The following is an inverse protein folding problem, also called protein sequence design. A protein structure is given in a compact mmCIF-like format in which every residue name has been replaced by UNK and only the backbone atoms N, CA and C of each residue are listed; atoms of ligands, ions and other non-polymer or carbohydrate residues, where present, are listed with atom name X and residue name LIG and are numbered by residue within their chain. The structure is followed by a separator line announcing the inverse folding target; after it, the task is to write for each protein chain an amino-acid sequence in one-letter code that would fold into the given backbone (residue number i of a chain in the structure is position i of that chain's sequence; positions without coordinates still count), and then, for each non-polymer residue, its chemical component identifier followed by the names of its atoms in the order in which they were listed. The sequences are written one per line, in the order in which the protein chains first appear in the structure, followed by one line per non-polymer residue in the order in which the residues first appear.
data_IF_502936963549
#
_entry.id   IF_502936963549
#
_cell.length_a   1.000
_cell.length_b   1.000
_cell.length_c   1.000
_cell.angle_alpha   90.00
_cell.angle_beta   90.00
_cell.angle_gamma   90.00
#
_symmetry.space_group_name_H-M   'P 1'
#
loop_
_entity.id
_entity.type
_entity.pdbx_description
1 polymer ?
#
# COMPACT_ATOMS: atom_id res chain seq x y z
N UNK A 1 -30.68 -0.06 26.75
CA UNK A 1 -31.71 -0.35 27.69
C UNK A 1 -31.89 -1.42 28.68
N UNK A 2 -31.89 -0.83 29.78
CA UNK A 2 -31.88 -1.60 31.31
C UNK A 2 -32.94 -2.31 31.31
N UNK A 3 -32.85 -3.98 31.08
CA UNK A 3 -34.51 -4.31 31.84
C UNK A 3 -34.07 -4.76 33.38
N UNK A 4 -35.04 -4.24 33.80
CA UNK A 4 -35.39 -4.40 35.42
C UNK A 4 -35.45 -6.01 35.64
N UNK A 5 -34.99 -6.39 36.65
CA UNK A 5 -35.12 -7.74 36.92
C UNK A 5 -36.01 -8.50 37.52
N UNK A 6 -37.30 -7.62 37.84
CA UNK A 6 -38.81 -8.07 37.49
C UNK A 6 -39.26 -8.29 36.19
N UNK A 7 -39.06 -8.28 35.33
CA UNK A 7 -39.80 -8.00 33.82
C UNK A 7 -39.46 -9.42 33.78
N UNK A 8 -38.71 -10.35 34.08
CA UNK A 8 -38.52 -11.74 33.75
C UNK A 8 -40.09 -12.36 33.80
N UNK A 9 -40.79 -12.22 35.29
CA UNK A 9 -41.86 -12.58 35.66
C UNK A 9 -43.41 -12.30 34.62
N UNK A 10 -42.69 -10.95 33.95
CA UNK A 10 -44.08 -10.83 33.26
C UNK A 10 -43.96 -10.99 31.97
N UNK A 11 -42.74 -11.75 31.22
CA UNK A 11 -42.99 -12.25 29.80
C UNK A 11 -43.50 -13.58 29.87
N UNK A 12 -43.97 -13.47 28.55
CA UNK A 12 -44.26 -14.80 28.03
C UNK A 12 -43.11 -15.97 27.72
N UNK A 13 -43.19 -17.22 27.65
CA UNK A 13 -42.40 -17.77 27.44
C UNK A 13 -41.43 -17.59 25.99
N UNK A 14 -42.35 -17.04 25.33
CA UNK A 14 -41.62 -16.36 23.75
C UNK A 14 -40.89 -15.75 23.92
N UNK A 15 -41.67 -14.57 24.76
CA UNK A 15 -41.10 -13.09 24.47
C UNK A 15 -39.20 -13.48 25.32
N UNK A 16 -38.97 -14.27 26.27
CA UNK A 16 -38.47 -15.00 27.30
C UNK A 16 -37.28 -15.43 25.86
N UNK A 17 -37.63 -16.38 25.24
CA UNK A 17 -36.55 -16.90 23.58
C UNK A 17 -36.14 -15.85 22.97
N UNK A 18 -36.96 -15.20 22.54
CA UNK A 18 -37.10 -13.95 21.95
C UNK A 18 -35.87 -13.20 22.43
N UNK A 19 -35.75 -12.87 23.71
CA UNK A 19 -34.77 -12.32 24.31
C UNK A 19 -33.76 -12.90 24.36
N UNK A 20 -33.34 -14.22 24.99
CA UNK A 20 -32.35 -14.84 24.59
C UNK A 20 -31.58 -14.77 23.51
N UNK A 21 -32.20 -15.42 22.54
CA UNK A 21 -32.05 -15.25 21.23
C UNK A 21 -31.35 -13.49 20.35
N UNK A 22 -32.05 -12.66 20.97
CA UNK A 22 -31.80 -11.14 20.50
C UNK A 22 -29.82 -11.36 21.78
N UNK A 23 -30.20 -11.59 23.08
CA UNK A 23 -28.71 -11.52 23.26
C UNK A 23 -27.65 -12.39 22.36
N UNK A 24 -27.84 -13.48 22.04
CA UNK A 24 -26.81 -14.66 21.40
C UNK A 24 -26.41 -13.76 20.05
N UNK A 25 -27.67 -13.15 19.29
CA UNK A 25 -27.28 -12.52 18.02
C UNK A 25 -26.56 -11.44 18.72
N UNK A 26 -26.26 -10.49 19.43
CA UNK A 26 -25.63 -9.73 19.85
C UNK A 26 -24.08 -9.59 20.59
N UNK A 27 -24.54 -11.13 20.90
CA UNK A 27 -22.68 -11.53 21.22
C UNK A 27 -21.73 -12.25 20.40
N UNK A 28 -22.51 -12.44 19.56
CA UNK A 28 -22.00 -13.34 18.04
C UNK A 28 -21.20 -11.68 17.58
N UNK A 29 -22.01 -10.85 16.99
CA UNK A 29 -21.89 -9.75 16.47
C UNK A 29 -20.65 -9.21 17.25
N UNK A 30 -21.01 -9.10 18.67
CA UNK A 30 -19.65 -8.55 19.03
C UNK A 30 -18.14 -9.46 18.83
N UNK A 31 -18.71 -10.77 19.12
CA UNK A 31 -16.92 -11.92 18.84
C UNK A 31 -16.97 -11.26 17.84
N UNK A 32 -17.99 -11.69 16.29
CA UNK A 32 -17.19 -11.25 14.91
C UNK A 32 -16.29 -9.74 15.32
N UNK A 33 -16.66 -8.86 16.33
CA UNK A 33 -15.91 -7.36 15.69
C UNK A 33 -14.64 -7.64 16.36
N UNK A 34 -14.41 -8.57 17.66
CA UNK A 34 -13.37 -8.33 18.01
C UNK A 34 -12.38 -9.15 16.78
N UNK A 35 -12.55 -10.39 16.66
CA UNK A 35 -12.16 -10.91 15.49
C UNK A 35 -11.59 -10.65 14.47
N UNK A 36 -12.32 -9.81 14.04
CA UNK A 36 -12.14 -8.64 13.08
C UNK A 36 -10.53 -7.48 13.46
N UNK A 37 -10.97 -6.75 14.47
CA UNK A 37 -9.80 -6.17 14.85
C UNK A 37 -8.70 -6.92 15.30
N UNK A 38 -8.95 -8.07 16.07
CA UNK A 38 -7.66 -9.12 15.84
C UNK A 38 -7.00 -9.40 14.72
N UNK A 39 -7.95 -9.60 13.77
CA UNK A 39 -6.98 -9.90 12.27
C UNK A 39 -5.75 -8.80 11.67
N UNK A 40 -7.16 -7.70 11.85
CA UNK A 40 -6.21 -6.09 11.22
C UNK A 40 -4.99 -6.34 12.10
N UNK A 41 -4.93 -6.29 13.80
CA UNK A 41 -3.86 -5.98 14.64
C UNK A 41 -2.99 -6.93 14.50
N UNK A 42 -3.07 -8.39 14.14
CA UNK A 42 -1.97 -9.57 13.65
C UNK A 42 -1.18 -9.00 12.19
N UNK A 43 -2.03 -8.93 11.16
CA UNK A 43 -1.74 -8.10 10.01
C UNK A 43 -0.85 -6.80 9.92
N UNK A 44 -1.11 -5.89 11.16
CA UNK A 44 -0.47 -4.71 10.94
C UNK A 44 1.01 -4.60 11.70
N UNK A 45 1.08 -5.94 12.53
CA UNK A 45 1.91 -6.48 13.65
C UNK A 45 3.58 -6.97 13.05
N UNK A 46 2.44 -7.78 11.77
CA UNK A 46 3.37 -8.64 10.79
C UNK A 46 4.12 -7.90 9.66
N UNK A 47 3.40 -6.75 9.55
CA UNK A 47 3.81 -6.05 8.66
C UNK A 47 5.00 -4.97 8.68
N UNK A 48 4.66 -4.88 9.90
CA UNK A 48 5.70 -3.77 11.20
C UNK A 48 7.01 -4.61 11.26
N UNK A 49 6.83 -5.91 11.49
CA UNK A 49 7.95 -7.03 12.19
C UNK A 49 8.92 -6.70 10.38
N UNK A 50 8.11 -6.79 9.29
CA UNK A 50 8.44 -6.88 8.39
C UNK A 50 9.54 -5.78 8.44
N UNK A 51 9.05 -4.47 7.65
CA UNK A 51 9.84 -3.25 8.14
C UNK A 51 10.75 -3.13 8.91
N UNK A 52 10.54 -3.09 10.13
CA UNK A 52 11.61 -3.09 10.82
C UNK A 52 12.76 -4.25 10.13
N UNK A 53 12.38 -5.41 10.03
CA UNK A 53 13.58 -6.17 9.22
C UNK A 53 14.57 -5.46 8.05
N UNK A 54 13.47 -4.84 6.90
CA UNK A 54 13.81 -3.84 5.95
C UNK A 54 14.70 -3.00 6.65
N UNK A 55 14.65 -2.37 7.35
CA UNK A 55 14.71 -1.00 7.40
C UNK A 55 16.62 -2.01 8.18
N UNK A 56 16.52 -2.89 8.94
CA UNK A 56 18.03 -3.50 9.17
C UNK A 56 18.56 -3.92 8.46
N UNK A 57 18.23 -4.39 7.34
CA UNK A 57 19.09 -5.17 6.25
C UNK A 57 19.52 -3.67 5.26
N UNK A 58 19.05 -2.62 5.32
CA UNK A 58 19.46 -1.58 5.20
C UNK A 58 20.49 -0.84 5.34
N UNK A 59 20.70 -0.70 7.01
CA UNK A 59 21.95 -0.70 8.08
C UNK A 59 23.14 -1.52 7.08
N UNK A 60 23.23 -2.83 6.66
CA UNK A 60 23.39 -4.01 6.20
C UNK A 60 24.12 -3.60 4.95
N UNK A 61 23.32 -3.49 4.01
CA UNK A 61 23.58 -3.16 2.93
C UNK A 61 22.44 -2.46 1.87
N UNK A 62 24.11 -1.85 0.37
CA UNK A 62 23.22 -0.55 -0.03
C UNK A 62 22.00 -1.29 -1.00
N UNK A 63 22.00 -2.59 -1.21
CA UNK A 63 21.14 -3.05 -2.36
C UNK A 63 19.93 -3.55 -1.73
N UNK A 64 19.69 -3.32 -0.47
CA UNK A 64 18.15 -3.40 -0.07
C UNK A 64 17.25 -2.52 -0.04
N UNK A 65 16.10 -2.27 -0.55
CA UNK A 65 15.67 -1.69 -1.06
C UNK A 65 13.87 -1.15 0.40
N UNK A 66 13.58 -0.33 0.39
CA UNK A 66 12.30 -0.19 1.66
C UNK A 66 11.22 -0.86 0.90
N UNK A 67 10.40 -1.65 1.15
CA UNK A 67 8.78 -1.65 0.93
C UNK A 67 8.08 -0.82 0.76
N UNK A 68 7.60 0.42 0.46
CA UNK A 68 6.76 1.95 1.07
C UNK A 68 5.27 0.97 1.13
N UNK A 69 5.11 1.70 2.21
CA UNK A 69 3.50 1.25 2.56
C UNK A 69 2.42 1.29 1.13
N UNK A 70 2.51 2.36 0.39
CA UNK A 70 1.37 2.15 -0.61
C UNK A 70 1.09 0.60 -0.94
N UNK A 71 2.68 0.46 -1.21
CA UNK A 71 2.81 -1.36 -2.14
C UNK A 71 2.12 -2.02 -0.83
N UNK A 72 2.24 -1.94 0.06
CA UNK A 72 1.63 -2.92 0.87
C UNK A 72 -0.04 -2.73 1.54
N UNK A 73 -0.33 -1.47 1.15
CA UNK A 73 -1.80 -1.32 1.63
C UNK A 73 -2.29 -0.57 0.02
N UNK A 74 -2.59 -1.24 -0.72
CA UNK A 74 -3.46 -0.53 -2.33
C UNK A 74 -4.17 0.15 -2.12
N UNK A 75 -5.20 -0.72 -1.85
CA UNK A 75 -6.51 -0.29 -1.83
C UNK A 75 -6.92 0.36 -0.60
N UNK A 76 -6.10 1.09 0.22
CA UNK A 76 -5.92 2.31 1.40
C UNK A 76 -5.12 3.58 0.45
N UNK A 77 -4.56 3.25 -0.81
CA UNK A 77 -3.44 4.15 -1.23
C UNK A 77 -4.12 4.66 -2.86
N UNK A 78 -5.02 4.06 -3.58
CA UNK A 78 -5.17 3.83 -4.82
C UNK A 78 -4.93 5.40 -5.58
N UNK A 79 -5.13 6.32 -5.48
CA UNK A 79 -4.97 7.49 -5.58
C UNK A 79 -3.53 7.99 -6.06
N UNK A 80 -2.76 8.06 -4.39
CA UNK A 80 -1.19 8.47 -4.21
C UNK A 80 -0.45 7.11 -4.91
N UNK A 81 -0.76 6.23 -5.35
CA UNK A 81 -0.14 5.14 -5.93
C UNK A 81 -0.13 5.28 -7.52
N UNK A 82 -1.12 6.20 -8.03
CA UNK A 82 -1.64 6.23 -8.82
C UNK A 82 -0.99 7.53 -10.06
N UNK A 83 -0.25 8.76 -9.13
CA UNK A 83 0.84 9.52 -8.84
C UNK A 83 1.86 9.21 -8.95
N UNK A 84 2.22 8.54 -8.21
CA UNK A 84 3.47 8.28 -8.19
C UNK A 84 4.00 7.16 -9.31
N UNK A 85 3.25 6.07 -10.01
CA UNK A 85 3.22 5.82 -11.08
C UNK A 85 3.61 6.75 -12.32
N UNK A 86 2.66 7.86 -12.48
CA UNK A 86 2.56 8.61 -13.54
C UNK A 86 3.92 9.44 -13.38
N UNK A 87 4.45 9.59 -12.34
CA UNK A 87 6.25 10.45 -12.45
C UNK A 87 6.86 9.56 -12.72
N UNK A 88 6.83 8.50 -12.40
CA UNK A 88 7.59 7.25 -12.48
C UNK A 88 7.97 7.33 -14.18
N UNK A 89 6.59 6.97 -14.75
CA UNK A 89 7.07 7.06 -16.39
C UNK A 89 7.26 8.41 -17.28
N UNK A 90 6.97 9.35 -16.52
CA UNK A 90 7.50 10.75 -17.14
C UNK A 90 8.88 10.40 -16.84
N UNK A 91 9.78 10.40 -15.78
CA UNK A 91 10.92 10.35 -15.23
C UNK A 91 11.75 9.49 -16.15
N UNK A 92 11.06 8.05 -16.89
CA UNK A 92 11.66 7.35 -17.99
C UNK A 92 11.67 7.41 -19.07
N UNK A 93 10.34 7.87 -19.35
CA UNK A 93 10.31 9.18 -20.93
C UNK A 93 11.81 10.35 -21.11
N UNK A 94 11.63 10.60 -20.32
CA UNK A 94 12.62 11.99 -20.30
C UNK A 94 14.21 11.61 -19.90
N UNK A 95 14.36 10.35 -19.83
CA UNK A 95 15.74 9.79 -19.57
C UNK A 95 15.85 9.21 -21.42
N UNK A 96 14.86 8.34 -22.09
CA UNK A 96 14.87 7.74 -22.80
C UNK A 96 15.33 8.88 -23.82
N UNK A 97 14.22 10.31 -23.95
CA UNK A 97 14.76 11.75 -24.74
C UNK A 97 15.80 11.61 -24.64
N UNK A 98 16.81 11.87 -23.34
CA UNK A 98 18.20 12.50 -23.64
C UNK A 98 18.78 11.62 -24.14
N UNK A 99 18.70 10.28 -23.58
CA UNK A 99 19.43 9.58 -24.87
C UNK A 99 19.75 9.63 -25.84
N UNK A 100 18.23 9.65 -26.81
CA UNK A 100 18.07 9.65 -28.16
C UNK A 100 19.01 11.43 -28.46
N UNK A 101 19.09 12.78 -27.95
CA UNK A 101 19.76 14.07 -28.27
C UNK A 101 20.93 13.51 -27.86
N UNK A 102 21.57 12.78 -26.70
CA UNK A 102 23.00 12.57 -26.71
C UNK A 102 23.71 11.86 -28.18
N UNK A 103 22.94 10.36 -28.53
CA UNK A 103 23.17 10.25 -29.80
C UNK A 103 23.23 10.70 -30.59
N UNK A 104 21.99 11.63 -31.27
CA UNK A 104 21.70 12.46 -32.42
C UNK A 104 23.16 13.24 -31.83
N UNK A 105 23.35 14.30 -31.55
CA UNK A 105 24.43 14.93 -30.92
C UNK A 105 25.57 14.50 -31.20
N UNK A 106 25.96 13.38 -31.00
CA UNK A 106 27.25 12.78 -31.12
C UNK A 106 27.62 12.43 -32.73
N UNK A 107 26.71 11.62 -33.25
CA UNK A 107 26.70 11.66 -34.81
C UNK A 107 26.87 12.79 -35.80
N UNK A 108 25.70 13.34 -35.34
CA UNK A 108 26.23 15.33 -35.60
C UNK A 108 27.08 15.85 -35.69
N UNK A 109 27.90 15.77 -34.70
CA UNK A 109 29.22 16.24 -34.65
C UNK A 109 30.15 15.63 -35.17
N UNK A 110 29.99 14.18 -35.22
CA UNK A 110 31.11 12.99 -35.91
C UNK A 110 30.63 13.38 -36.91
N UNK A 111 30.08 13.97 -37.93
CA UNK A 111 29.73 14.24 -39.50
C UNK A 111 30.23 15.50 -39.74
N UNK A 112 30.30 16.55 -38.81
CA UNK A 112 30.63 17.97 -39.01
C UNK A 112 32.40 17.84 -38.75
N UNK A 113 32.58 16.75 -37.79
CA UNK A 113 34.28 17.02 -37.94
C UNK A 113 34.76 16.21 -39.34
N UNK A 114 34.23 15.10 -39.89
CA UNK A 114 34.39 14.59 -41.14
C UNK A 114 34.40 15.73 -42.35
N UNK A 115 33.10 16.40 -42.49
CA UNK A 115 33.27 17.37 -43.20
C UNK A 115 34.06 18.53 -42.64
N UNK A 116 34.93 19.02 -41.86
CA UNK A 116 35.38 20.10 -41.52
C UNK A 116 36.98 20.02 -41.67
N UNK A 117 37.55 18.93 -41.49
CA UNK A 117 38.90 17.76 -41.92
C UNK A 117 39.03 18.29 -43.03
N UNK A 118 38.57 18.54 -44.37
CA UNK A 118 38.98 18.32 -45.45
C UNK A 118 38.82 20.17 -46.55
N UNK A 119 39.56 20.73 -45.53
CA UNK A 119 40.48 22.15 -45.86
C UNK A 119 41.45 22.35 -45.83
N UNK A 120 42.43 21.71 -44.96
CA UNK A 120 44.22 21.98 -45.05
C UNK A 120 44.70 20.90 -45.95
N UNK A 121 44.69 21.43 -46.96
CA UNK A 121 45.51 20.92 -47.91
C UNK A 121 45.93 21.96 -48.79
#
# INVERSE_FOLDING_TARGET
MGYKPFLFWELSIAEIYDLIESYQRKQALETEKVKQQLKVDVTLNSILARQIGEYVACLFSKDSKLTPIQELFPGLFDEELSVDKIEEQESVELMLYKAKMDDFAFWHNAQLKEKGGTKDE
#
